data_IF_389990596375
#
_entry.id   IF_389990596375
#
_cell.length_a   1.000
_cell.length_b   1.000
_cell.length_c   1.000
_cell.angle_alpha   90.00
_cell.angle_beta   90.00
_cell.angle_gamma   90.00
#
_symmetry.space_group_name_H-M   'P 1'
#
loop_
_entity.id
_entity.type
_entity.pdbx_description
1 polymer ?
#
# COMPACT_ATOMS: atom_id res chain seq x y z
N UNK A 1 14.50 3.28 -16.51
CA UNK A 1 14.92 4.93 -16.60
C UNK A 1 15.33 4.95 -17.32
N UNK A 2 16.35 5.72 -17.99
CA UNK A 2 16.62 6.93 -19.10
C UNK A 2 16.30 7.29 -20.24
N UNK A 3 15.25 5.84 -20.82
CA UNK A 3 14.29 6.02 -22.41
C UNK A 3 13.03 6.52 -21.79
N UNK A 4 12.47 6.45 -20.15
CA UNK A 4 11.19 7.12 -19.65
C UNK A 4 11.99 8.32 -19.26
N UNK A 5 12.77 9.26 -18.61
CA UNK A 5 13.10 10.60 -18.38
C UNK A 5 13.39 11.27 -19.46
N UNK A 6 13.83 10.74 -20.60
CA UNK A 6 13.61 11.22 -21.75
C UNK A 6 12.64 11.74 -22.61
N UNK A 7 11.52 11.08 -22.57
CA UNK A 7 10.28 11.10 -23.15
C UNK A 7 9.40 11.96 -21.96
N UNK A 8 9.71 12.20 -20.53
CA UNK A 8 8.83 13.03 -19.68
C UNK A 8 9.51 14.15 -19.93
N UNK A 9 11.02 14.56 -20.43
CA UNK A 9 11.70 15.19 -20.08
C UNK A 9 11.77 15.97 -18.87
N UNK A 10 12.47 14.88 -18.02
CA UNK A 10 12.45 15.06 -16.56
C UNK A 10 13.37 14.17 -15.70
N UNK A 11 14.43 14.63 -15.05
CA UNK A 11 15.03 13.38 -14.43
C UNK A 11 14.13 12.50 -13.29
N UNK A 12 14.30 11.33 -13.37
CA UNK A 12 13.13 10.22 -12.70
C UNK A 12 13.77 9.60 -11.01
N UNK A 13 15.09 9.65 -11.42
CA UNK A 13 16.20 9.13 -10.37
C UNK A 13 15.55 9.50 -8.91
N UNK A 14 15.49 11.04 -8.64
CA UNK A 14 14.69 11.75 -7.73
C UNK A 14 13.89 10.84 -7.39
N UNK A 15 12.66 10.44 -8.01
CA UNK A 15 11.20 10.44 -7.40
C UNK A 15 11.99 9.02 -6.43
N UNK A 16 12.72 7.97 -7.40
CA UNK A 16 13.13 6.65 -6.54
C UNK A 16 13.87 7.03 -5.29
N UNK A 17 15.15 7.50 -5.45
CA UNK A 17 15.21 8.05 -4.28
C UNK A 17 14.19 8.70 -3.45
N UNK A 18 13.83 9.53 -3.42
CA UNK A 18 12.31 9.95 -2.30
C UNK A 18 11.90 9.14 -1.93
N UNK A 19 11.09 7.86 -2.62
CA UNK A 19 10.15 6.81 -1.70
C UNK A 19 11.50 6.00 -1.05
N UNK A 20 12.76 6.09 -1.79
CA UNK A 20 13.54 5.01 -0.73
C UNK A 20 13.59 5.69 0.85
N UNK A 21 13.95 7.15 0.95
CA UNK A 21 14.23 8.19 1.74
C UNK A 21 12.68 8.13 2.20
N UNK A 22 11.62 8.17 2.28
CA UNK A 22 10.40 7.87 2.68
C UNK A 22 10.61 6.19 3.57
N UNK A 23 11.05 5.41 3.08
CA UNK A 23 11.02 4.10 3.72
C UNK A 23 11.29 4.08 5.26
N UNK A 24 12.69 4.48 5.46
CA UNK A 24 13.09 5.07 6.91
C UNK A 24 12.73 5.25 7.97
N UNK A 25 12.23 6.15 7.61
CA UNK A 25 11.34 7.17 8.68
C UNK A 25 10.02 6.33 9.01
N UNK A 26 9.31 5.55 7.64
CA UNK A 26 8.05 4.80 7.96
C UNK A 26 8.95 3.32 8.92
N UNK A 27 10.02 2.99 8.64
CA UNK A 27 10.24 1.99 9.75
C UNK A 27 10.31 2.14 10.46
N UNK A 28 11.01 3.66 11.05
CA UNK A 28 11.24 4.08 12.66
C UNK A 28 9.87 4.02 13.21
N UNK A 29 8.34 4.16 12.43
CA UNK A 29 7.28 4.67 12.99
C UNK A 29 6.52 3.46 12.93
N UNK A 30 7.12 2.41 12.37
CA UNK A 30 6.35 1.12 12.17
C UNK A 30 6.66 0.08 13.74
N UNK A 31 8.23 -0.03 13.74
CA UNK A 31 9.10 0.28 15.11
C UNK A 31 9.02 0.75 16.51
N UNK A 32 8.42 1.87 16.54
CA UNK A 32 7.81 2.55 17.40
C UNK A 32 6.30 2.58 18.06
N UNK A 33 5.78 1.66 16.93
CA UNK A 33 4.14 1.52 17.18
C UNK A 33 4.08 -0.02 17.47
N UNK A 34 4.79 -0.80 16.84
CA UNK A 34 4.79 -2.58 16.93
C UNK A 34 6.36 -2.74 17.31
N UNK A 35 7.05 -2.42 17.75
CA UNK A 35 8.52 -2.89 18.18
C UNK A 35 9.46 -3.06 17.13
N UNK A 36 10.70 -3.66 17.35
CA UNK A 36 11.64 -4.38 16.61
C UNK A 36 11.10 -5.65 15.31
N UNK A 37 11.87 -5.57 13.99
CA UNK A 37 11.16 -6.57 13.23
C UNK A 37 12.20 -8.16 14.02
N UNK A 38 11.40 -8.84 14.43
CA UNK A 38 11.99 -10.91 14.68
C UNK A 38 12.42 -11.18 13.67
N UNK A 39 12.06 -11.36 12.22
CA UNK A 39 12.32 -11.76 11.50
C UNK A 39 12.40 -11.34 10.21
N UNK A 40 12.65 -11.40 8.88
CA UNK A 40 11.63 -11.15 7.83
C UNK A 40 10.66 -11.30 7.76
N UNK A 41 9.66 -12.62 8.33
CA UNK A 41 8.32 -12.63 8.74
C UNK A 41 7.34 -12.25 9.94
N UNK A 42 8.37 -12.41 10.58
CA UNK A 42 7.37 -11.77 11.93
C UNK A 42 8.08 -10.38 12.64
N UNK A 43 7.07 -9.63 12.94
CA UNK A 43 6.88 -8.17 13.49
C UNK A 43 6.31 -8.83 15.30
N UNK A 44 6.96 -8.18 15.98
CA UNK A 44 7.73 -8.74 17.84
C UNK A 44 5.91 -7.94 18.21
N UNK A 45 5.23 -7.05 17.89
CA UNK A 45 4.38 -6.53 18.69
C UNK A 45 2.96 -6.82 18.38
N UNK A 46 2.24 -6.16 19.32
CA UNK A 46 0.75 -6.45 18.88
C UNK A 46 -0.29 -6.55 17.72
N UNK A 47 0.71 -5.12 17.20
CA UNK A 47 0.02 -5.13 15.54
C UNK A 47 0.99 -6.54 14.76
N UNK A 48 1.71 -6.40 14.84
CA UNK A 48 2.41 -7.78 14.01
C UNK A 48 1.88 -8.82 14.58
N UNK A 49 1.67 -9.51 15.61
CA UNK A 49 1.14 -10.71 15.82
C UNK A 49 -0.44 -11.06 15.31
N UNK A 50 -1.18 -9.58 15.38
CA UNK A 50 -2.32 -9.55 14.35
C UNK A 50 -2.44 -10.03 12.95
N UNK A 51 -1.21 -9.84 12.37
CA UNK A 51 -0.93 -10.16 10.43
C UNK A 51 -1.46 -10.95 10.60
N UNK A 52 -0.23 -12.63 11.44
CA UNK A 52 -0.37 -14.03 11.01
C UNK A 52 -1.86 -14.53 10.70
N UNK A 53 -2.63 -13.82 11.71
CA UNK A 53 -4.14 -14.10 11.74
C UNK A 53 -5.82 -13.07 10.64
N UNK A 54 -4.31 -11.89 10.18
CA UNK A 54 -5.09 -10.86 9.72
C UNK A 54 -6.79 -11.50 8.46
N UNK A 55 -6.20 -12.20 7.62
CA UNK A 55 -7.05 -12.77 6.85
C UNK A 55 -8.84 -14.13 6.96
N UNK A 56 -8.21 -14.07 8.53
CA UNK A 56 -9.19 -15.18 9.61
C UNK A 56 -10.16 -14.15 9.82
N UNK A 57 -10.08 -13.16 10.01
CA UNK A 57 -11.32 -11.87 10.78
C UNK A 57 -12.08 -11.47 9.39
N UNK A 58 -13.26 -11.74 10.09
CA UNK A 58 -14.42 -11.20 9.15
C UNK A 58 -14.09 -9.62 9.03
N UNK A 59 -14.65 -9.73 7.63
CA UNK A 59 -14.32 -7.79 7.23
C UNK A 59 -15.37 -7.35 7.12
N UNK A 60 -14.76 -6.32 8.57
CA UNK A 60 -15.96 -5.34 9.16
C UNK A 60 -16.02 -4.19 7.82
N UNK A 61 -17.26 -3.79 7.46
CA UNK A 61 -17.28 -3.04 6.19
C UNK A 61 -17.34 -1.28 6.98
N UNK A 62 -17.87 -1.04 8.10
CA UNK A 62 -18.15 -0.14 8.90
C UNK A 62 -16.76 0.08 9.86
N UNK A 63 -15.68 0.75 9.14
CA UNK A 63 -14.48 1.39 9.69
C UNK A 63 -14.58 2.51 9.69
N UNK A 64 -13.68 4.02 10.52
CA UNK A 64 -13.60 4.68 10.13
C UNK A 64 -12.67 5.35 9.10
N UNK A 65 -13.58 6.30 8.27
CA UNK A 65 -12.39 6.37 7.22
C UNK A 65 -11.27 7.97 7.39
N UNK A 66 -10.39 7.35 6.64
CA UNK A 66 -8.80 8.38 7.36
C UNK A 66 -8.96 9.91 6.35
N UNK A 67 -9.54 10.81 7.24
CA UNK A 67 -9.14 12.41 6.57
C UNK A 67 -8.32 13.00 6.64
N UNK A 68 -6.99 12.25 6.88
CA UNK A 68 -5.78 12.64 7.52
C UNK A 68 -5.20 13.41 5.80
N UNK A 69 -4.88 14.30 5.53
CA UNK A 69 -3.52 15.17 4.66
C UNK A 69 -5.03 15.32 3.60
N UNK A 70 -4.11 15.73 2.27
CA UNK A 70 -4.51 16.67 1.14
C UNK A 70 -5.43 15.34 0.77
N UNK A 71 -6.57 15.77 -0.16
CA UNK A 71 -7.22 14.77 -0.92
C UNK A 71 -6.75 13.75 -1.87
N UNK A 72 -7.00 12.36 -1.97
CA UNK A 72 -6.40 11.45 -2.62
C UNK A 72 -6.71 11.92 -4.48
N UNK A 73 -5.41 11.82 -5.15
CA UNK A 73 -5.39 12.23 -6.24
C UNK A 73 -6.20 11.41 -7.55
N UNK A 74 -7.55 11.41 -7.69
CA UNK A 74 -8.31 10.11 -8.54
C UNK A 74 -7.64 10.49 -10.29
N UNK A 75 -7.07 8.63 -10.19
CA UNK A 75 -6.12 8.67 -11.41
C UNK A 75 -7.20 8.34 -12.89
N UNK A 76 -6.61 9.22 -13.76
CA UNK A 76 -7.89 8.57 -15.09
C UNK A 76 -7.84 7.05 -15.50
N UNK A 77 -9.04 6.85 -15.98
CA UNK A 77 -9.09 5.71 -16.17
C UNK A 77 -8.23 4.47 -16.98
N UNK A 78 -8.08 5.43 -18.26
CA UNK A 78 -6.53 5.13 -18.58
C UNK A 78 -5.55 4.45 -17.82
N UNK A 79 -5.12 5.11 -17.20
CA UNK A 79 -3.99 4.74 -15.81
C UNK A 79 -4.17 3.56 -15.08
N UNK A 80 -5.33 4.01 -14.89
CA UNK A 80 -5.72 3.02 -13.60
C UNK A 80 -6.09 1.12 -14.06
N UNK A 81 -5.95 1.46 -15.64
CA UNK A 81 -6.01 0.24 -16.66
C UNK A 81 -4.82 -0.34 -16.80
N UNK A 82 -4.04 0.30 -16.99
CA UNK A 82 -2.42 0.53 -17.29
C UNK A 82 -1.18 -0.06 -15.96
N UNK A 83 -2.40 -0.52 -14.59
CA UNK A 83 -1.49 -0.25 -13.44
C UNK A 83 -1.41 -2.18 -13.56
N UNK A 84 -0.54 -2.63 -12.81
CA UNK A 84 -0.12 -3.93 -12.40
C UNK A 84 -1.68 -4.61 -11.99
N UNK A 85 -1.60 -5.74 -11.77
CA UNK A 85 -2.30 -6.41 -10.30
C UNK A 85 -2.36 -5.58 -9.42
N UNK A 86 -1.27 -5.43 -8.68
CA UNK A 86 -1.15 -5.34 -7.39
C UNK A 86 -1.46 -3.73 -6.81
N UNK A 87 -0.85 -3.17 -7.73
CA UNK A 87 -0.84 -1.90 -8.25
C UNK A 87 -1.63 -1.02 -8.30
N UNK A 88 -3.07 -2.19 -8.82
CA UNK A 88 -4.45 -1.53 -9.32
C UNK A 88 -5.40 -1.92 -7.75
N UNK A 89 -4.89 -2.81 -7.13
CA UNK A 89 -5.24 -3.57 -5.87
C UNK A 89 -5.09 -2.48 -4.65
N UNK A 90 -4.05 -2.03 -4.78
CA UNK A 90 -3.34 -0.99 -3.90
C UNK A 90 -4.27 0.46 -3.71
N UNK A 91 -4.50 0.63 -5.33
CA UNK A 91 -5.29 2.39 -5.43
C UNK A 91 -6.62 1.76 -4.95
N UNK A 92 -7.67 0.65 -5.31
CA UNK A 92 -8.50 -0.16 -4.74
C UNK A 92 -8.68 0.35 -3.32
N UNK A 93 -7.91 -0.15 -2.32
CA UNK A 93 -7.79 -0.18 -0.96
C UNK A 93 -7.52 1.46 -0.36
N UNK A 94 -6.62 2.32 -1.34
CA UNK A 94 -6.47 3.24 -1.06
C UNK A 94 -7.56 4.16 -0.95
N UNK A 95 -8.44 4.08 -1.94
CA UNK A 95 -9.18 4.42 -2.18
C UNK A 95 -10.54 4.37 -1.46
N UNK A 96 -11.21 2.95 -1.39
CA UNK A 96 -11.72 2.28 0.12
C UNK A 96 -11.41 3.51 1.52
N UNK A 97 -10.39 3.07 2.14
CA UNK A 97 -10.15 3.82 3.07
C UNK A 97 -10.19 5.29 3.13
N UNK A 98 -10.13 5.76 1.88
CA UNK A 98 -10.09 7.39 1.96
C UNK A 98 -11.21 7.71 2.07
N UNK A 99 -12.55 7.19 1.00
CA UNK A 99 -13.93 7.25 0.62
C UNK A 99 -14.44 6.43 1.88
N UNK A 100 -14.43 5.84 2.85
CA UNK A 100 -14.82 4.94 4.31
C UNK A 100 -15.63 4.10 3.13
N UNK A 101 -15.96 3.58 2.33
CA UNK A 101 -16.29 2.77 1.72
C UNK A 101 -15.86 1.42 1.04
N UNK A 102 -16.05 0.27 1.26
CA UNK A 102 -15.37 -0.82 1.18
C UNK A 102 -16.66 -1.39 0.22
N UNK A 103 -15.91 -1.59 -1.38
CA UNK A 103 -17.06 -2.35 -2.59
C UNK A 103 -16.86 -3.67 -2.35
N UNK A 104 -18.18 -4.25 -2.34
CA UNK A 104 -18.30 -5.83 -1.95
C UNK A 104 -17.19 -6.62 -2.88
N UNK A 105 -17.37 -6.05 -3.92
CA UNK A 105 -16.30 -7.10 -5.24
C UNK A 105 -14.90 -6.93 -4.46
N UNK A 106 -14.42 -5.64 -3.67
CA UNK A 106 -13.48 -5.76 -2.85
C UNK A 106 -13.26 -6.58 -1.71
N UNK A 107 -13.86 -6.55 -0.94
CA UNK A 107 -13.84 -7.45 0.59
C UNK A 107 -13.71 -9.04 0.01
N UNK A 108 -14.62 -9.48 -1.27
CA UNK A 108 -14.85 -10.30 -1.58
C UNK A 108 -13.63 -11.31 -2.88
N UNK A 109 -12.53 -10.25 -2.70
CA UNK A 109 -11.21 -10.29 -3.57
C UNK A 109 -10.23 -11.04 -2.67
N UNK A 110 -9.92 -12.40 -3.11
CA UNK A 110 -9.11 -13.24 -3.12
C UNK A 110 -7.29 -12.87 -3.27
N UNK A 111 -6.21 -12.84 -2.74
CA UNK A 111 -5.27 -11.98 -3.04
C UNK A 111 -4.50 -12.96 -3.39
N UNK A 112 -4.05 -13.34 -4.64
CA UNK A 112 -2.84 -14.42 -5.12
C UNK A 112 -2.38 -14.51 -4.24
N UNK A 113 -1.11 -15.75 -4.49
CA UNK A 113 0.05 -16.06 -3.69
C UNK A 113 1.14 -14.84 -4.12
N UNK A 114 2.13 -14.91 -2.98
CA UNK A 114 3.56 -13.48 -3.20
C UNK A 114 4.15 -14.14 -3.83
N UNK A 115 4.31 -13.06 -4.97
CA UNK A 115 5.39 -13.72 -5.95
C UNK A 115 6.61 -12.89 -5.37
N UNK A 116 7.28 -13.91 -5.08
CA UNK A 116 8.93 -13.18 -4.41
C UNK A 116 9.97 -13.12 -5.61
N UNK A 117 9.90 -13.17 -6.75
CA UNK A 117 10.39 -12.04 -7.14
C UNK A 117 11.48 -11.22 -7.71
N UNK A 118 12.64 -10.93 -7.08
CA UNK A 118 13.54 -9.99 -6.90
C UNK A 118 14.09 -9.56 -8.34
#
# INVERSE_FOLDING_TARGET
MRKLELHLGRKLVWLVCNLHTGELPLRHLIVGLDGPTLSDKQLSGPIGKLLDSATDFEINPNFTRISVGPPLIKLPNKVIQDLSTDQHYGYKIVCAVRDGVLPGGLALLEIGPVNHSR
#
